data_IF_818991204112
#
_entry.id   IF_818991204112
#
_cell.length_a   1.000
_cell.length_b   1.000
_cell.length_c   1.000
_cell.angle_alpha   90.00
_cell.angle_beta   90.00
_cell.angle_gamma   90.00
#
_symmetry.space_group_name_H-M   'P 1'
#
loop_
_entity.id
_entity.type
_entity.pdbx_description
1 polymer ?
#
# COMPACT_ATOMS: atom_id res chain seq x y z
N UNK A 1 18.32 -0.39 18.08
CA UNK A 1 17.00 0.34 16.95
C UNK A 1 15.93 -0.02 17.39
N UNK A 2 15.05 0.66 17.84
CA UNK A 2 13.59 0.30 17.82
C UNK A 2 13.11 0.59 16.84
N UNK A 3 12.68 0.00 16.00
CA UNK A 3 11.34 -0.25 14.72
C UNK A 3 10.30 0.66 15.50
N UNK A 4 10.18 2.01 15.13
CA UNK A 4 9.15 2.77 15.55
C UNK A 4 7.90 2.15 14.66
N UNK A 5 7.25 0.85 15.67
CA UNK A 5 6.16 -0.01 14.41
C UNK A 5 5.15 1.05 14.46
N UNK A 6 4.78 1.15 13.79
CA UNK A 6 3.63 2.16 12.97
C UNK A 6 2.53 1.14 13.25
N UNK A 7 1.16 1.73 14.00
CA UNK A 7 0.09 1.49 14.21
C UNK A 7 -0.95 1.54 13.06
N UNK A 8 -2.12 0.87 12.65
CA UNK A 8 -2.74 0.83 11.52
C UNK A 8 -3.75 2.24 11.26
N UNK A 9 -3.09 3.27 12.69
CA UNK A 9 -3.88 4.53 12.48
C UNK A 9 -3.47 5.41 12.41
N UNK A 10 -2.19 5.01 11.70
CA UNK A 10 -1.00 6.26 11.25
C UNK A 10 -1.06 5.79 10.20
N UNK A 11 -1.35 4.82 9.03
CA UNK A 11 -1.27 4.94 7.97
C UNK A 11 -2.56 5.38 6.99
N UNK A 12 -1.90 6.41 5.59
CA UNK A 12 -3.01 6.87 4.89
C UNK A 12 -3.46 5.68 3.85
N UNK A 13 -4.58 4.86 3.90
CA UNK A 13 -5.00 4.55 3.11
C UNK A 13 -5.56 5.54 1.53
N UNK A 14 -4.97 4.43 0.30
CA UNK A 14 -5.59 5.45 -0.31
C UNK A 14 -5.84 4.24 -1.83
N UNK A 15 -7.23 4.60 -2.50
CA UNK A 15 -7.48 4.05 -3.62
C UNK A 15 -7.02 4.85 -5.02
N UNK A 16 -6.53 4.69 -5.51
CA UNK A 16 -5.88 4.96 -6.66
C UNK A 16 -6.04 4.39 -7.93
N UNK A 17 -6.23 5.57 -8.83
CA UNK A 17 -6.11 5.14 -10.60
C UNK A 17 -5.44 5.67 -11.23
N UNK A 18 -5.12 4.46 -12.28
CA UNK A 18 -4.29 5.05 -13.74
C UNK A 18 -4.23 4.20 -14.56
N UNK A 19 -4.28 5.04 -15.28
CA UNK A 19 -4.02 4.44 -16.78
C UNK A 19 -3.12 3.53 -17.38
N UNK A 20 -2.99 2.05 -17.72
CA UNK A 20 -2.94 1.10 -18.36
C UNK A 20 -3.01 0.44 -19.87
N UNK A 21 -2.38 0.53 -20.86
CA UNK A 21 -3.07 -0.25 -21.91
C UNK A 21 -4.32 0.01 -22.20
N UNK A 22 -5.04 1.24 -22.14
CA UNK A 22 -6.58 1.56 -22.88
C UNK A 22 -7.34 1.36 -21.65
N UNK A 23 -7.03 0.62 -20.37
CA UNK A 23 -7.68 0.46 -19.12
C UNK A 23 -7.40 1.41 -18.01
N UNK A 24 -8.51 1.45 -17.03
CA UNK A 24 -8.43 2.71 -15.90
C UNK A 24 -8.16 1.46 -14.97
N UNK A 25 -6.44 1.11 -14.02
CA UNK A 25 -6.64 -0.01 -13.47
C UNK A 25 -6.78 0.93 -11.64
N UNK A 26 -7.70 0.05 -11.11
CA UNK A 26 -8.12 0.57 -9.48
C UNK A 26 -6.81 0.34 -8.85
N UNK A 27 -6.14 0.28 -7.62
CA UNK A 27 -5.37 -0.04 -6.91
C UNK A 27 -5.12 0.80 -5.34
N UNK A 28 -4.82 -0.05 -4.19
CA UNK A 28 -4.78 0.41 -2.87
C UNK A 28 -3.53 0.50 -2.93
N UNK A 29 -2.84 2.06 -1.96
CA UNK A 29 -1.71 2.21 -1.55
C UNK A 29 -1.96 2.55 0.06
N UNK A 30 -1.20 1.82 0.28
CA UNK A 30 -0.80 2.21 1.95
C UNK A 30 -0.17 2.51 2.59
N UNK A 31 0.16 4.26 2.47
CA UNK A 31 1.50 4.97 2.65
C UNK A 31 1.45 5.37 4.09
N UNK A 32 2.78 5.24 4.74
CA UNK A 32 3.11 5.31 5.72
C UNK A 32 2.96 6.72 5.73
N UNK A 33 2.73 7.90 7.24
CA UNK A 33 2.53 8.91 8.01
C UNK A 33 3.71 9.89 7.18
N UNK A 34 5.02 9.16 6.82
CA UNK A 34 6.07 10.06 6.56
C UNK A 34 6.02 10.98 5.49
N UNK A 35 7.22 11.71 5.44
CA UNK A 35 6.82 12.81 4.49
C UNK A 35 8.53 13.06 3.56
N UNK A 36 9.39 11.81 3.98
CA UNK A 36 10.20 11.41 3.13
C UNK A 36 9.87 10.62 1.80
N UNK A 37 11.39 10.48 0.96
CA UNK A 37 11.07 9.21 -0.03
C UNK A 37 11.35 8.04 0.18
N UNK A 38 10.17 6.89 0.20
CA UNK A 38 10.44 5.81 1.09
C UNK A 38 10.84 5.05 -0.85
N UNK A 39 11.62 3.61 -0.29
CA UNK A 39 11.41 2.62 -1.69
C UNK A 39 9.71 2.34 -1.79
N UNK A 40 9.41 2.11 -2.67
CA UNK A 40 7.98 1.40 -3.25
C UNK A 40 8.01 -0.14 -3.44
N UNK A 41 7.22 -0.76 -2.52
CA UNK A 41 6.44 -2.29 -3.03
C UNK A 41 5.51 -2.37 -3.99
N UNK A 42 5.37 -2.86 -5.14
CA UNK A 42 4.39 -3.41 -5.24
C UNK A 42 3.70 -4.60 -5.43
N UNK A 43 2.37 -4.63 -5.06
CA UNK A 43 1.98 -6.26 -4.55
C UNK A 43 0.97 -6.34 -5.79
N UNK A 44 0.85 -7.39 -6.44
CA UNK A 44 -0.03 -8.05 -6.96
C UNK A 44 -0.43 -8.78 -6.73
N UNK A 45 -1.93 -8.56 -7.07
CA UNK A 45 -3.22 -9.96 -6.15
C UNK A 45 -2.54 -10.74 -7.18
N UNK A 46 -3.99 -11.64 -6.61
CA UNK A 46 -4.22 -13.13 -6.77
C UNK A 46 -5.68 -13.06 -8.08
N UNK A 47 -5.20 -14.10 -9.00
CA UNK A 47 -6.47 -14.05 -9.71
C UNK A 47 -8.06 -13.75 -9.42
N UNK A 48 -8.20 -13.41 -7.96
CA UNK A 48 -9.58 -13.32 -7.55
C UNK A 48 -9.93 -11.77 -7.67
N UNK A 49 -8.37 -10.84 -7.67
CA UNK A 49 -8.53 -9.40 -7.78
C UNK A 49 -8.36 -8.93 -6.29
N UNK A 50 -8.69 -7.49 -6.42
CA UNK A 50 -8.32 -6.85 -5.26
C UNK A 50 -8.76 -6.76 -3.89
N UNK A 51 -8.74 -7.98 -2.74
CA UNK A 51 -9.63 -8.43 -1.89
C UNK A 51 -9.18 -7.87 -0.64
N UNK A 52 -9.92 -7.65 0.44
CA UNK A 52 -9.52 -7.30 2.04
C UNK A 52 -8.30 -7.76 2.70
N UNK A 53 -7.65 -9.01 1.98
CA UNK A 53 -6.65 -9.92 2.84
C UNK A 53 -5.29 -9.25 2.10
N UNK A 54 -5.25 -9.23 0.70
CA UNK A 54 -4.30 -8.28 -0.41
C UNK A 54 -4.13 -6.94 0.10
N UNK A 55 -5.42 -6.10 0.54
CA UNK A 55 -5.37 -4.30 1.38
C UNK A 55 -4.21 -4.88 2.23
N UNK A 56 -4.54 -5.76 3.24
CA UNK A 56 -3.81 -6.14 4.97
C UNK A 56 -2.31 -6.65 4.17
N UNK A 57 -1.96 -7.20 3.57
CA UNK A 57 -1.00 -7.34 3.35
C UNK A 57 0.41 -5.91 3.00
N UNK A 58 -0.77 -5.06 1.95
CA UNK A 58 -0.11 -3.62 1.61
C UNK A 58 0.07 -2.96 2.72
N UNK A 59 -0.87 -3.06 3.82
CA UNK A 59 -0.70 -2.46 4.83
C UNK A 59 0.26 -2.79 6.04
N UNK A 60 0.59 -4.05 6.14
CA UNK A 60 1.89 -4.69 7.04
C UNK A 60 3.16 -4.26 6.27
N UNK A 61 3.54 -4.10 4.80
CA UNK A 61 4.51 -3.10 4.17
C UNK A 61 4.20 -1.77 4.09
N UNK A 62 3.42 -1.56 4.54
CA UNK A 62 3.37 -0.22 5.20
C UNK A 62 3.59 0.34 6.35
N UNK A 63 3.38 -0.51 7.26
CA UNK A 63 3.83 -0.39 8.37
C UNK A 63 4.99 -1.03 8.87
N UNK A 64 5.94 -1.36 8.01
CA UNK A 64 7.25 -1.23 8.17
C UNK A 64 8.30 -0.15 7.43
N UNK A 65 7.55 0.72 6.81
CA UNK A 65 7.98 2.03 6.46
C UNK A 65 7.68 2.07 4.56
N UNK A 66 7.24 1.44 4.20
CA UNK A 66 7.20 0.77 2.41
C UNK A 66 5.76 1.48 1.83
N UNK A 67 6.33 2.21 0.74
CA UNK A 67 5.09 2.95 0.21
C UNK A 67 4.40 1.72 -1.07
#
# INVERSE_FOLDING_TARGET
MAADTLTDRDLKEKMVQYPSEGVTVRAFAGVPPVKERRPAIIVVQEWWGLNDPMKDVGRRLAKEGYV
#
